data_IF_520207432230
#
_entry.id   IF_520207432230
#
_cell.length_a   1.000
_cell.length_b   1.000
_cell.length_c   1.000
_cell.angle_alpha   90.00
_cell.angle_beta   90.00
_cell.angle_gamma   90.00
#
_symmetry.space_group_name_H-M   'P 1'
#
loop_
_entity.id
_entity.type
_entity.pdbx_description
1 polymer ?
#
# COMPACT_ATOMS: atom_id res chain seq x y z
N UNK A 1 15.48 -2.37 -11.99
CA UNK A 1 14.14 -2.96 -12.17
C UNK A 1 13.06 -1.85 -12.21
N UNK A 2 11.53 -1.93 -12.68
CA UNK A 2 11.15 -1.18 -13.09
C UNK A 2 9.47 -0.87 -12.75
N UNK A 3 8.91 -0.02 -11.70
CA UNK A 3 7.58 -0.02 -11.63
C UNK A 3 6.57 1.23 -12.10
N UNK A 4 5.97 -0.04 -12.84
CA UNK A 4 4.75 0.34 -13.39
C UNK A 4 3.88 1.03 -12.68
N UNK A 5 3.17 2.68 -12.61
CA UNK A 5 2.09 2.66 -11.57
C UNK A 5 1.05 3.72 -12.40
N UNK A 6 -0.16 3.66 -11.87
CA UNK A 6 -0.90 4.63 -12.35
C UNK A 6 -0.36 6.35 -11.15
N UNK A 7 -1.22 7.27 -12.21
CA UNK A 7 -0.70 9.07 -10.98
C UNK A 7 -1.16 8.51 -9.32
N UNK A 8 -0.33 8.61 -8.70
CA UNK A 8 0.18 8.53 -7.46
C UNK A 8 -1.46 9.27 -6.09
N UNK A 9 -0.99 10.75 -6.94
CA UNK A 9 -2.46 11.42 -6.53
C UNK A 9 -3.85 10.49 -6.38
N UNK A 10 -4.45 9.76 -7.40
CA UNK A 10 -5.40 8.62 -7.25
C UNK A 10 -5.23 7.09 -7.49
N UNK A 11 -4.32 6.69 -7.37
CA UNK A 11 -4.29 5.35 -7.12
C UNK A 11 -3.11 4.82 -5.71
N UNK A 12 -4.05 4.71 -4.67
CA UNK A 12 -3.16 4.32 -3.68
C UNK A 12 -2.95 2.50 -3.70
N UNK A 13 -2.83 1.78 -4.56
CA UNK A 13 -2.61 0.97 -4.58
C UNK A 13 -1.26 0.78 -5.88
N UNK A 14 -0.84 2.29 -6.43
CA UNK A 14 0.18 2.35 -6.99
C UNK A 14 1.10 3.36 -5.86
N UNK A 15 0.83 4.03 -4.78
CA UNK A 15 1.57 4.52 -4.05
C UNK A 15 2.10 3.81 -3.37
N UNK A 16 1.56 2.53 -2.62
CA UNK A 16 1.99 2.22 -2.00
C UNK A 16 3.77 1.33 -1.97
N UNK A 17 3.70 0.54 -2.94
CA UNK A 17 4.96 -0.03 -3.32
C UNK A 17 5.86 1.22 -4.02
N UNK A 18 5.72 2.22 -4.25
CA UNK A 18 6.43 3.41 -4.81
C UNK A 18 6.75 4.42 -3.36
N UNK A 19 6.17 4.49 -2.51
CA UNK A 19 6.74 5.04 -1.54
C UNK A 19 7.18 4.20 -0.66
N UNK A 20 7.21 3.03 -0.26
CA UNK A 20 8.14 2.33 0.75
C UNK A 20 9.62 2.03 -0.49
N UNK A 21 9.85 1.66 -1.62
CA UNK A 21 10.66 1.84 -2.54
C UNK A 21 11.43 2.82 -2.41
N UNK A 22 11.05 4.32 -2.45
CA UNK A 22 11.55 5.47 -1.83
C UNK A 22 11.84 5.33 -0.86
N UNK A 23 11.46 5.35 0.19
CA UNK A 23 11.71 5.21 1.75
C UNK A 23 13.04 4.71 2.01
N UNK A 24 12.70 3.43 1.34
CA UNK A 24 14.31 2.42 1.74
C UNK A 24 15.19 2.70 0.68
N UNK A 25 15.26 3.40 0.21
CA UNK A 25 15.94 3.64 -1.40
C UNK A 25 15.97 2.49 -2.33
N UNK A 26 15.54 2.02 -2.79
CA UNK A 26 15.87 1.07 -3.45
C UNK A 26 15.53 1.69 -4.78
N UNK A 27 16.58 1.36 -5.63
CA UNK A 27 16.73 1.95 -7.03
C UNK A 27 15.62 1.21 -7.79
N UNK A 28 14.95 2.35 -8.70
CA UNK A 28 13.88 2.02 -9.88
C UNK A 28 13.59 2.94 -10.69
N UNK A 29 13.01 2.65 -11.96
CA UNK A 29 12.49 3.67 -12.80
C UNK A 29 11.31 3.51 -12.38
N UNK A 30 10.55 4.42 -12.56
CA UNK A 30 9.00 4.48 -12.73
C UNK A 30 8.36 5.07 -13.75
N UNK A 31 7.21 3.84 -14.31
CA UNK A 31 6.56 4.16 -15.70
C UNK A 31 5.17 4.84 -15.10
N UNK A 32 5.00 5.65 -15.59
CA UNK A 32 3.62 6.42 -15.08
C UNK A 32 2.49 5.92 -16.84
N UNK A 33 1.44 5.43 -16.14
CA UNK A 33 -0.06 5.15 -16.65
C UNK A 33 -0.81 6.30 -16.36
N UNK A 34 -1.47 6.98 -17.56
CA UNK A 34 -2.72 7.21 -17.49
C UNK A 34 -3.79 6.42 -16.91
N UNK A 35 -4.64 6.76 -15.58
CA UNK A 35 -5.46 5.49 -15.17
C UNK A 35 -7.01 6.36 -15.98
N UNK A 36 -8.06 5.56 -16.37
CA UNK A 36 -9.43 5.78 -16.65
C UNK A 36 -9.23 6.54 -18.41
N UNK A 37 -8.37 6.13 -19.05
CA UNK A 37 -8.46 6.84 -20.53
C UNK A 37 -8.66 5.36 -21.42
N UNK A 38 -8.97 5.59 -22.63
CA UNK A 38 -9.31 4.65 -23.70
C UNK A 38 -8.07 3.89 -23.73
N UNK A 39 -7.32 4.23 -24.08
CA UNK A 39 -5.49 3.76 -23.61
C UNK A 39 -5.22 2.82 -22.93
N UNK A 40 -5.35 2.99 -21.67
CA UNK A 40 -4.69 2.16 -20.26
C UNK A 40 -4.77 0.72 -20.93
N UNK A 41 -5.78 0.23 -21.42
CA UNK A 41 -6.18 -1.36 -21.24
C UNK A 41 -5.38 -2.43 -22.32
N UNK A 42 -4.86 -0.69 -23.38
CA UNK A 42 -3.44 -1.51 -24.69
C UNK A 42 -2.25 -1.10 -23.76
N UNK A 43 -2.26 -0.68 -23.76
CA UNK A 43 -0.88 0.41 -22.67
C UNK A 43 -0.29 -0.85 -21.15
N UNK A 44 -1.60 -1.17 -20.54
CA UNK A 44 -0.92 -2.09 -19.50
C UNK A 44 -0.49 -3.55 -19.95
N UNK A 45 -1.35 -3.45 -20.73
CA UNK A 45 -1.13 -4.99 -21.22
C UNK A 45 0.64 -5.50 -22.16
N UNK A 46 1.26 -4.34 -22.30
CA UNK A 46 2.75 -4.65 -22.57
C UNK A 46 3.51 -4.89 -21.25
N UNK A 47 2.92 -4.79 -19.86
CA UNK A 47 3.65 -5.13 -18.74
C UNK A 47 3.08 -6.09 -18.03
N UNK A 48 2.10 -6.45 -18.30
CA UNK A 48 0.97 -7.82 -17.06
C UNK A 48 -0.12 -8.01 -18.16
N UNK A 49 -0.36 -8.89 -17.75
CA UNK A 49 -1.66 -10.10 -17.87
C UNK A 49 -2.78 -9.54 -16.87
N UNK A 50 -2.10 -9.24 -15.71
CA UNK A 50 -3.35 -8.55 -14.24
C UNK A 50 -3.91 -7.04 -14.66
N UNK A 51 -3.43 -6.94 -16.01
CA UNK A 51 -4.70 -5.42 -16.24
C UNK A 51 -4.37 -4.60 -15.72
N UNK A 52 -3.94 -4.54 -14.12
CA UNK A 52 -4.22 -3.69 -13.03
C UNK A 52 -2.48 -3.30 -13.14
N UNK A 53 -2.74 -1.85 -12.24
CA UNK A 53 -1.60 -1.21 -11.91
C UNK A 53 -1.26 -1.44 -10.37
N UNK A 54 -0.12 -1.36 -9.41
CA UNK A 54 1.20 -1.75 -10.14
C UNK A 54 1.52 -2.69 -10.51
N UNK A 55 2.31 -2.96 -10.92
CA UNK A 55 3.66 -3.97 -11.58
C UNK A 55 4.81 -3.96 -11.69
N UNK A 56 5.81 -4.49 -10.64
CA UNK A 56 6.91 -4.50 -10.47
C UNK A 56 7.77 -5.42 -11.59
N UNK A 57 9.13 -4.95 -12.26
CA UNK A 57 9.62 -5.65 -13.31
C UNK A 57 10.89 -6.27 -13.40
N UNK A 58 11.22 -7.43 -12.73
CA UNK A 58 12.67 -7.14 -11.76
C UNK A 58 13.57 -8.55 -13.18
N UNK A 59 14.83 -8.71 -12.82
CA UNK A 59 15.62 -9.97 -13.70
C UNK A 59 14.61 -11.03 -13.33
N UNK A 60 13.97 -11.50 -12.14
CA UNK A 60 13.90 -12.58 -11.66
C UNK A 60 12.01 -12.95 -12.06
N UNK A 61 11.45 -12.03 -13.03
CA UNK A 61 10.01 -12.08 -13.33
C UNK A 61 9.49 -10.59 -13.01
N UNK A 62 8.07 -10.88 -12.84
CA UNK A 62 7.02 -9.96 -12.99
C UNK A 62 6.25 -10.20 -11.64
N UNK A 63 6.30 -9.15 -10.72
CA UNK A 63 5.54 -9.15 -9.84
C UNK A 63 3.94 -8.12 -9.96
N UNK A 64 2.95 -8.74 -9.34
CA UNK A 64 1.85 -7.61 -10.05
C UNK A 64 1.00 -7.66 -8.45
N UNK A 65 0.04 -6.64 -7.94
CA UNK A 65 -0.51 -6.13 -6.83
C UNK A 65 0.33 -6.19 -5.78
N UNK A 66 0.24 -4.74 -5.00
CA UNK A 66 0.94 -4.18 -3.77
C UNK A 66 1.64 -4.57 -3.17
N UNK A 67 0.78 -5.96 -2.36
CA UNK A 67 1.28 -6.92 -1.36
C UNK A 67 2.14 -7.69 -1.68
N UNK A 68 1.91 -8.66 -3.06
CA UNK A 68 2.88 -9.49 -3.64
C UNK A 68 3.76 -8.81 -4.44
N UNK A 69 4.32 -7.62 -4.63
CA UNK A 69 5.35 -6.30 -4.71
C UNK A 69 6.24 -6.04 -3.57
N UNK A 70 5.88 -5.94 -2.74
CA UNK A 70 6.25 -5.32 -0.88
C UNK A 70 6.47 -6.79 -0.57
N UNK A 71 6.26 -7.72 -1.03
CA UNK A 71 7.27 -8.81 -0.08
C UNK A 71 8.03 -9.75 -1.41
N UNK A 72 7.91 -9.36 -2.32
CA UNK A 72 9.16 -9.79 -3.25
C UNK A 72 10.28 -8.36 -3.11
N UNK A 73 10.18 -7.64 -2.63
CA UNK A 73 10.94 -6.81 -2.76
C UNK A 73 11.79 -7.37 -0.80
N UNK A 74 10.68 -6.93 -0.05
CA UNK A 74 11.00 -7.82 1.19
C UNK A 74 12.14 -8.93 1.45
N UNK A 75 12.04 -9.75 0.32
CA UNK A 75 13.06 -11.02 0.03
C UNK A 75 14.60 -10.29 -0.24
N UNK A 76 14.97 -9.46 -0.54
CA UNK A 76 16.43 -8.91 -0.92
C UNK A 76 16.34 -7.42 0.05
N UNK A 77 15.26 -6.59 1.17
CA UNK A 77 15.10 -5.98 1.84
C UNK A 77 14.10 -6.42 3.09
N UNK A 78 15.00 -7.23 3.44
CA UNK A 78 14.19 -7.47 5.39
C UNK A 78 13.65 -7.23 6.55
N UNK A 79 14.23 -5.84 6.19
CA UNK A 79 14.20 -4.28 6.77
C UNK A 79 12.57 -3.56 6.62
N UNK A 80 12.23 -4.00 5.40
CA UNK A 80 11.19 -3.33 5.39
C UNK A 80 9.77 -4.42 5.91
N UNK A 81 9.68 -4.93 6.65
CA UNK A 81 9.26 -5.71 8.32
C UNK A 81 10.11 -5.49 9.54
N UNK A 82 8.96 -5.23 10.45
CA UNK A 82 9.57 -4.80 11.74
C UNK A 82 10.49 -5.73 12.26
N UNK A 83 12.01 -5.79 12.62
CA UNK A 83 12.58 -6.57 13.53
C UNK A 83 12.00 -7.76 14.81
N UNK A 84 11.61 -6.86 15.07
CA UNK A 84 10.82 -7.34 16.38
C UNK A 84 9.05 -8.34 16.12
N UNK A 85 9.67 -9.59 16.56
CA UNK A 85 8.61 -10.81 16.02
C UNK A 85 7.14 -10.59 16.10
N UNK A 86 6.92 -10.27 17.27
CA UNK A 86 5.43 -9.94 18.07
C UNK A 86 5.13 -8.95 16.65
N UNK A 87 6.06 -7.54 16.67
CA UNK A 87 5.51 -6.46 15.98
C UNK A 87 5.26 -6.96 14.56
N UNK A 88 6.11 -8.11 14.05
CA UNK A 88 5.94 -8.58 12.70
C UNK A 88 5.25 -8.72 12.23
N UNK A 89 4.64 -10.03 12.98
CA UNK A 89 3.05 -10.55 12.84
C UNK A 89 1.83 -9.45 12.81
N UNK A 90 2.16 -8.48 13.99
CA UNK A 90 0.97 -7.35 13.50
C UNK A 90 1.00 -6.44 12.54
N UNK A 91 2.35 -6.21 11.97
CA UNK A 91 1.98 -5.69 11.15
C UNK A 91 1.43 -6.85 9.44
N UNK A 92 1.96 -8.02 9.58
CA UNK A 92 1.53 -8.46 8.38
C UNK A 92 -0.36 -9.28 8.61
N UNK A 93 -0.85 -9.04 9.73
CA UNK A 93 -2.21 -9.11 10.18
C UNK A 93 -2.63 -7.75 10.08
N UNK A 94 -2.12 -6.70 9.61
CA UNK A 94 -2.69 -5.32 9.52
C UNK A 94 -2.85 -5.07 8.29
N UNK A 95 -1.48 -5.51 7.56
CA UNK A 95 -1.33 -5.60 5.75
C UNK A 95 -2.06 -6.27 5.13
N UNK A 96 -2.79 -7.65 5.82
CA UNK A 96 -3.89 -8.63 5.26
C UNK A 96 -4.95 -8.37 5.03
N UNK A 97 -4.77 -7.44 6.59
CA UNK A 97 -6.71 -6.78 6.66
C UNK A 97 -6.82 -5.80 5.85
N UNK A 98 -5.80 -4.65 5.98
CA UNK A 98 -5.89 -3.91 4.55
C UNK A 98 -6.43 -4.78 2.99
N UNK A 99 -5.20 -5.13 2.90
CA UNK A 99 -5.17 -5.86 1.21
C UNK A 99 -6.63 -6.88 1.21
N UNK A 100 -7.10 -7.02 1.65
CA UNK A 100 -8.39 -8.22 1.73
C UNK A 100 -9.55 -7.44 2.45
N UNK A 101 -9.87 -6.28 2.52
CA UNK A 101 -11.19 -6.00 3.77
C UNK A 101 -11.17 -3.93 3.73
N UNK A 102 -12.30 -3.72 4.38
CA UNK A 102 -12.68 -2.56 3.94
C UNK A 102 -13.41 -1.54 2.85
N UNK A 103 -14.00 -2.68 2.85
CA UNK A 103 -14.43 -2.68 1.10
C UNK A 103 -15.67 -1.15 0.96
N UNK A 104 -16.07 -1.11 2.53
CA UNK A 104 -16.95 0.01 2.28
C UNK A 104 -16.73 1.85 2.03
N UNK A 105 -15.36 1.69 2.90
CA UNK A 105 -14.35 2.60 2.88
C UNK A 105 -13.77 2.86 1.34
N UNK A 106 -13.08 1.61 0.69
CA UNK A 106 -12.41 2.02 -0.51
C UNK A 106 -13.36 2.21 -1.43
N UNK A 107 -14.87 1.73 -1.00
CA UNK A 107 -15.64 2.52 -2.41
C UNK A 107 -16.07 3.75 -2.29
N UNK A 108 -16.60 3.63 -1.05
CA UNK A 108 -17.03 5.13 -1.01
C UNK A 108 -15.97 6.64 -0.24
N UNK A 109 -14.77 6.43 -0.34
CA UNK A 109 -13.83 7.21 0.09
C UNK A 109 -12.41 6.78 -0.72
N UNK A 110 -12.50 6.62 -2.24
CA UNK A 110 -11.74 6.30 -2.99
C UNK A 110 -10.68 7.46 -3.14
N UNK A 111 -9.00 7.61 -3.04
CA UNK A 111 -8.34 8.27 -2.89
C UNK A 111 -8.29 9.28 -4.05
N UNK A 112 -8.13 10.22 -3.77
CA UNK A 112 -8.01 11.66 -5.12
C UNK A 112 -7.10 12.58 -3.44
N UNK A 113 -5.96 12.73 -3.52
CA UNK A 113 -5.50 13.82 -2.66
C UNK A 113 -5.55 15.32 -3.57
N UNK A 114 -6.35 15.42 -4.44
CA UNK A 114 -6.38 16.49 -5.01
C UNK A 114 -7.29 17.15 -4.97
N UNK A 115 -8.71 16.59 -4.32
CA UNK A 115 -10.07 16.71 -4.27
C UNK A 115 -9.76 17.81 -2.85
N UNK A 116 -10.89 18.85 -3.60
CA UNK A 116 -11.06 20.22 -2.58
C UNK A 116 -12.48 20.08 -2.07
N UNK A 117 -12.90 20.28 -0.95
CA UNK A 117 -14.15 20.59 -0.74
C UNK A 117 -15.17 19.07 -0.95
N UNK A 118 -14.63 18.30 -0.88
CA UNK A 118 -15.30 17.02 -0.84
C UNK A 118 -16.54 16.44 -0.31
N UNK A 119 -17.52 16.45 -0.49
CA UNK A 119 -19.07 15.92 -0.14
C UNK A 119 -18.63 14.45 -0.28
N UNK A 120 -18.17 13.36 1.06
CA UNK A 120 -19.05 12.16 0.86
C UNK A 120 -20.07 11.73 1.56
N UNK A 121 -21.14 10.94 0.87
CA UNK A 121 -21.99 9.91 1.89
C UNK A 121 -21.44 8.81 2.26
N UNK A 122 -21.58 8.87 3.52
CA UNK A 122 -20.69 7.89 4.92
C UNK A 122 -21.89 7.58 4.99
N UNK A 123 -21.94 5.96 4.76
CA UNK A 123 -22.80 4.97 5.15
C UNK A 123 -22.68 4.13 6.43
N UNK A 124 -23.25 3.57 7.14
CA UNK A 124 -23.02 3.11 8.45
C UNK A 124 -21.77 2.05 8.38
N UNK A 125 -21.91 1.38 7.16
CA UNK A 125 -20.99 0.20 6.35
C UNK A 125 -19.53 0.87 6.53
N UNK A 126 -19.28 2.01 5.74
CA UNK A 126 -18.25 2.92 5.93
C UNK A 126 -17.67 2.93 6.84
N UNK A 127 -18.68 3.75 7.94
CA UNK A 127 -18.10 4.66 8.91
C UNK A 127 -17.80 3.25 9.79
N UNK A 128 -18.16 1.98 10.18
CA UNK A 128 -17.58 0.68 10.82
C UNK A 128 -16.48 0.27 9.65
N UNK A 129 -16.19 0.70 8.53
CA UNK A 129 -14.78 0.34 8.58
C UNK A 129 -13.62 1.47 8.63
N UNK A 130 -14.05 2.61 8.57
CA UNK A 130 -13.45 3.88 9.71
C UNK A 130 -13.20 3.58 10.90
N UNK A 131 -14.14 3.04 12.08
CA UNK A 131 -13.78 2.60 13.27
C UNK A 131 -12.73 1.32 13.10
N UNK A 132 -12.84 0.42 12.52
CA UNK A 132 -12.41 -0.63 12.59
C UNK A 132 -10.81 -0.07 12.11
N UNK A 133 -10.19 0.29 11.29
CA UNK A 133 -9.01 1.04 10.55
C UNK A 133 -8.63 1.88 12.21
N UNK A 134 -8.92 3.13 12.48
CA UNK A 134 -8.77 3.36 13.76
C UNK A 134 -8.25 2.70 14.94
N UNK A 135 -9.10 1.40 15.26
CA UNK A 135 -8.53 0.46 16.60
C UNK A 135 -7.57 -0.23 15.97
N UNK A 136 -7.28 -0.24 14.42
CA UNK A 136 -6.21 -1.10 14.06
C UNK A 136 -4.96 -0.23 14.21
N UNK A 137 -4.88 1.20 13.92
CA UNK A 137 -3.82 1.65 13.76
C UNK A 137 -3.47 1.71 15.68
N UNK A 138 -4.27 2.17 16.37
CA UNK A 138 -4.23 2.79 17.52
C UNK A 138 -3.45 1.32 18.27
N UNK A 139 -4.04 0.18 18.12
CA UNK A 139 -3.30 -1.49 18.82
C UNK A 139 -2.15 -1.64 18.06
N UNK A 140 -1.74 -1.11 16.76
CA UNK A 140 -0.54 -1.41 16.53
C UNK A 140 0.62 -0.40 16.68
N UNK A 141 -0.08 1.01 17.43
CA UNK A 141 0.90 2.07 18.17
C UNK A 141 0.81 1.90 19.25
N UNK A 142 -0.18 1.29 20.26
CA UNK A 142 0.00 0.70 21.29
C UNK A 142 1.19 -0.44 21.64
N UNK A 143 0.95 -1.25 20.85
CA UNK A 143 1.90 -2.44 20.52
C UNK A 143 3.82 -2.11 20.54
N UNK A 144 3.68 -1.02 19.26
CA UNK A 144 4.67 -0.42 19.01
C UNK A 144 5.52 0.55 20.80
N UNK A 145 4.60 1.04 20.92
CA UNK A 145 5.64 1.94 22.19
C UNK A 145 5.43 0.79 23.60
N UNK A 146 4.59 -0.40 23.45
CA UNK A 146 4.92 -1.52 24.89
C UNK A 146 6.29 -1.91 24.51
N UNK A 147 6.88 -2.30 23.32
CA UNK A 147 8.11 -3.16 22.90
C UNK A 147 9.09 -1.76 22.78
N UNK A 148 8.74 -0.98 23.26
CA UNK A 148 10.00 0.41 23.23
C UNK A 148 10.27 1.29 22.01
N UNK A 149 9.41 0.63 21.01
CA UNK A 149 9.40 1.47 19.52
C UNK A 149 8.98 2.71 19.41
N UNK A 150 9.27 3.95 19.76
CA UNK A 150 8.48 5.35 19.80
C UNK A 150 8.86 6.24 17.91
N UNK A 151 9.35 5.57 17.44
CA UNK A 151 9.53 6.10 16.00
C UNK A 151 8.35 7.02 15.45
N UNK A 152 7.61 6.77 15.98
CA UNK A 152 5.97 7.52 15.03
C UNK A 152 5.15 6.40 14.66
N UNK A 153 5.54 5.65 13.76
CA UNK A 153 5.29 4.65 12.48
C UNK A 153 4.47 3.38 13.26
N UNK A 154 3.27 2.64 12.81
CA UNK A 154 2.70 2.08 12.89
C UNK A 154 2.93 1.25 14.68
N UNK A 155 3.96 0.37 13.56
CA UNK A 155 4.71 -0.68 14.58
C UNK A 155 6.30 -0.69 14.93
N UNK A 156 6.72 0.72 15.13
CA UNK A 156 7.71 1.04 15.53
C UNK A 156 8.59 2.09 14.31
N UNK A 157 9.77 1.30 13.42
CA UNK A 157 10.12 2.51 12.18
C UNK A 157 8.89 2.11 11.21
N UNK A 158 9.41 2.96 10.01
CA UNK A 158 8.22 2.79 8.62
C UNK A 158 8.43 1.21 8.48
N UNK A 159 7.56 0.81 7.80
CA UNK A 159 7.50 -0.58 7.35
C UNK A 159 6.52 -0.84 6.14
N UNK A 160 6.17 -2.08 5.54
CA UNK A 160 5.07 -2.52 4.78
C UNK A 160 4.26 -1.91 5.01
N UNK A 161 3.63 -2.05 6.36
CA UNK A 161 2.58 -1.65 7.34
C UNK A 161 2.18 -0.41 7.11
N UNK A 162 3.07 0.23 6.79
CA UNK A 162 2.93 2.21 7.03
C UNK A 162 2.22 2.66 5.32
N UNK A 163 3.04 1.64 4.29
CA UNK A 163 3.02 2.14 3.14
C UNK A 163 1.87 2.01 2.09
#
# INVERSE_FOLDING_TARGET
MQLVIGNQNYSSWSMRPWVAMTHFGVSFETIKLELDTPVFAAQIKQYSNANTVPVLMTQNGTATDSLSILETLADGHPQMWPSNLKLKIMARNAVARMHSGFFALRSEMPMNCRAIQRRLNITPACRNDIDQVEALWARCLAAANQAGQTQGYLLGDFSIADA
#
